data_IF_046900296046
#
_entry.id   IF_046900296046
#
_cell.length_a   1.000
_cell.length_b   1.000
_cell.length_c   1.000
_cell.angle_alpha   90.00
_cell.angle_beta   90.00
_cell.angle_gamma   90.00
#
_symmetry.space_group_name_H-M   'P 1'
#
loop_
_entity.id
_entity.type
_entity.pdbx_description
1 polymer ?
#
# COMPACT_ATOMS: atom_id res chain seq x y z
N UNK A 1 -1.53 -12.73 -4.59
CA UNK A 1 -0.43 -11.75 -5.36
C UNK A 1 -0.39 -10.69 -4.54
N UNK A 2 0.43 -10.01 -5.01
CA UNK A 2 0.50 -8.59 -4.65
C UNK A 2 0.72 -7.79 -5.72
N UNK A 3 0.89 -6.45 -5.69
CA UNK A 3 0.81 -6.21 -7.12
C UNK A 3 0.76 -4.64 -6.44
N UNK A 4 2.10 -4.02 -6.56
CA UNK A 4 3.01 -2.45 -6.80
C UNK A 4 2.08 -1.71 -7.00
N UNK A 5 0.87 -0.64 -6.79
CA UNK A 5 0.60 -0.02 -7.97
C UNK A 5 1.29 1.57 -7.37
N UNK A 6 2.39 2.05 -8.19
CA UNK A 6 3.33 2.92 -8.93
C UNK A 6 3.05 4.75 -8.63
N UNK A 7 1.91 5.15 -8.09
CA UNK A 7 1.81 6.67 -8.36
C UNK A 7 1.79 7.24 -7.28
N UNK A 8 1.65 6.72 -6.09
CA UNK A 8 2.34 7.59 -4.64
C UNK A 8 2.77 7.51 -3.89
N UNK A 9 3.87 6.28 -3.65
CA UNK A 9 4.99 5.71 -2.34
C UNK A 9 3.71 4.95 -1.82
N UNK A 10 2.84 4.04 -2.12
CA UNK A 10 1.94 3.18 -1.77
C UNK A 10 2.23 1.37 -2.45
N UNK A 11 2.67 0.77 -1.61
CA UNK A 11 2.96 -0.69 -1.92
C UNK A 11 1.58 -1.41 -1.89
N UNK A 12 0.74 -2.11 -1.93
CA UNK A 12 -0.41 -3.02 -1.46
C UNK A 12 -0.10 -4.55 -1.95
N UNK A 13 -0.36 -5.04 -0.52
CA UNK A 13 -0.09 -6.62 -0.40
C UNK A 13 -1.54 -7.21 -0.32
N UNK A 14 -2.18 -8.45 -0.74
CA UNK A 14 -3.06 -8.86 -0.89
C UNK A 14 -2.99 -10.24 0.10
N UNK A 15 -2.82 -10.35 1.29
CA UNK A 15 -3.01 -11.81 1.86
C UNK A 15 -4.61 -12.21 2.59
N UNK A 16 -4.71 -13.17 2.41
CA UNK A 16 -5.77 -14.10 2.90
C UNK A 16 -7.53 -13.05 2.89
N UNK A 17 -7.39 -12.36 1.56
CA UNK A 17 -8.72 -11.61 1.87
C UNK A 17 -8.52 -9.82 1.97
N UNK A 18 -7.35 -9.78 2.63
CA UNK A 18 -6.87 -8.27 3.47
C UNK A 18 -6.05 -7.74 2.18
N UNK A 19 -6.36 -6.20 2.31
CA UNK A 19 -5.06 -5.49 1.20
C UNK A 19 -4.22 -4.62 2.75
N UNK A 20 -3.41 -4.90 2.21
CA UNK A 20 -2.45 -3.91 3.41
C UNK A 20 -1.26 -2.93 2.53
N UNK A 21 -1.79 -1.44 3.11
CA UNK A 21 -1.25 -0.71 2.09
C UNK A 21 -0.36 -0.09 2.94
N UNK A 22 1.15 -0.17 2.49
CA UNK A 22 2.12 0.57 2.90
C UNK A 22 2.39 1.98 2.41
N UNK A 23 2.21 3.17 2.94
CA UNK A 23 3.13 4.28 3.28
C UNK A 23 3.40 4.93 3.78
N UNK A 24 4.24 6.11 3.09
CA UNK A 24 5.87 6.57 3.65
C UNK A 24 4.98 8.15 4.84
N UNK A 25 5.77 7.28 6.28
CA UNK A 25 5.45 9.00 6.87
C UNK A 25 5.09 10.12 6.89
N UNK A 26 5.99 10.66 5.46
CA UNK A 26 5.53 11.80 4.87
C UNK A 26 4.78 12.53 4.03
N UNK A 27 3.63 11.12 3.95
CA UNK A 27 2.45 11.41 2.36
C UNK A 27 1.23 11.50 3.87
N UNK A 28 0.51 12.39 2.81
CA UNK A 28 -0.47 13.32 3.01
C UNK A 28 -1.84 11.89 3.52
N UNK A 29 -2.33 11.78 4.67
CA UNK A 29 -3.13 10.43 4.80
C UNK A 29 -4.49 10.62 3.75
N UNK A 30 -5.24 11.67 4.05
CA UNK A 30 -6.36 11.90 3.39
C UNK A 30 -6.40 11.71 2.25
N UNK A 31 -5.37 12.33 1.25
CA UNK A 31 -5.29 12.46 -0.02
C UNK A 31 -5.11 10.65 -0.89
N UNK A 32 -4.21 10.03 0.23
CA UNK A 32 -3.88 8.64 -0.08
C UNK A 32 -5.11 7.65 -0.09
N UNK A 33 -5.53 7.89 1.05
CA UNK A 33 -6.96 7.08 1.25
C UNK A 33 -8.28 7.16 0.38
N UNK A 34 -8.49 8.58 0.04
CA UNK A 34 -9.47 8.99 -0.90
C UNK A 34 -9.15 9.13 -2.20
N UNK A 35 -7.70 9.15 -2.58
CA UNK A 35 -7.51 8.38 -4.00
C UNK A 35 -6.72 7.33 -4.75
N UNK A 36 -6.71 6.58 -3.16
CA UNK A 36 -5.88 5.22 -4.09
C UNK A 36 -6.52 3.86 -3.05
N UNK A 37 -6.72 4.28 -1.84
CA UNK A 37 -7.01 3.30 -0.84
C UNK A 37 -8.69 3.02 -1.25
N UNK A 38 -9.78 4.03 -1.52
CA UNK A 38 -10.62 3.37 -1.72
C UNK A 38 -11.03 3.28 -3.08
N UNK A 39 -10.21 3.96 -4.06
CA UNK A 39 -10.73 3.15 -5.76
C UNK A 39 -10.60 1.97 -5.79
N UNK A 40 -9.12 1.65 -5.14
CA UNK A 40 -8.52 -0.17 -5.15
C UNK A 40 -9.24 -0.97 -4.50
N UNK A 41 -9.77 -0.64 -3.51
CA UNK A 41 -10.92 -1.39 -2.55
C UNK A 41 -12.07 -1.91 -3.38
N UNK A 42 -12.61 -0.28 -3.98
CA UNK A 42 -13.82 -0.78 -4.58
C UNK A 42 -13.78 -1.58 -5.81
N UNK A 43 -12.85 -1.56 -6.82
CA UNK A 43 -12.31 -2.15 -8.05
C UNK A 43 -11.97 -3.38 -7.73
N UNK A 44 -11.43 -3.79 -6.18
CA UNK A 44 -10.64 -5.02 -6.15
C UNK A 44 -11.69 -5.83 -5.76
N UNK A 45 -13.41 -5.13 -4.49
CA UNK A 45 -13.98 -5.87 -4.04
C UNK A 45 -13.60 -6.25 -2.57
N UNK A 46 -12.60 -5.70 -2.57
CA UNK A 46 -11.94 -6.00 -0.96
C UNK A 46 -12.67 -5.13 0.16
N UNK A 47 -13.00 -6.05 1.18
CA UNK A 47 -13.59 -4.72 2.91
C UNK A 47 -12.27 -4.89 3.28
N UNK A 48 -11.77 -5.79 3.80
CA UNK A 48 -10.94 -5.88 5.17
C UNK A 48 -9.45 -5.32 4.67
N UNK A 49 -9.00 -4.40 5.35
CA UNK A 49 -7.75 -4.04 4.84
C UNK A 49 -7.26 -3.13 5.64
N UNK A 50 -5.88 -2.75 5.99
CA UNK A 50 -4.95 -2.11 7.21
C UNK A 50 -3.90 -0.97 6.33
N UNK A 51 -3.59 -0.13 6.91
CA UNK A 51 -2.87 0.83 6.60
C UNK A 51 -1.26 1.03 7.10
N UNK A 52 -0.28 0.86 6.85
CA UNK A 52 1.00 0.72 7.66
C UNK A 52 2.10 2.04 7.32
N UNK A 53 1.90 2.83 8.05
CA UNK A 53 3.25 3.60 7.84
C UNK A 53 4.61 3.45 7.47
N UNK A 54 4.99 3.64 6.56
CA UNK A 54 6.54 3.31 7.03
C UNK A 54 7.37 4.77 6.77
N UNK A 55 8.41 4.42 7.52
CA UNK A 55 9.70 5.32 7.79
C UNK A 55 10.24 5.99 6.48
N UNK A 56 10.18 6.96 6.07
CA UNK A 56 10.73 8.04 4.74
C UNK A 56 12.09 6.97 4.14
N UNK A 57 13.09 6.72 5.59
CA UNK A 57 13.97 6.32 4.76
C UNK A 57 14.18 5.22 4.67
N UNK A 58 12.87 4.30 4.58
CA UNK A 58 12.73 3.02 4.00
C UNK A 58 12.79 2.80 2.32
N UNK A 59 13.46 1.95 2.00
CA UNK A 59 13.50 1.83 0.32
C UNK A 59 12.35 1.01 -0.17
N UNK A 60 12.44 -0.24 0.77
CA UNK A 60 11.79 -1.07 0.22
C UNK A 60 11.07 -1.94 1.69
N UNK A 61 9.68 -2.54 1.57
CA UNK A 61 9.26 -3.14 2.30
C UNK A 61 9.23 -5.20 1.85
N UNK A 62 9.33 -5.63 3.27
CA UNK A 62 9.29 -7.12 2.69
C UNK A 62 7.94 -7.45 2.83
N UNK A 63 7.21 -8.40 2.09
CA UNK A 63 5.88 -9.01 2.83
C UNK A 63 6.00 -10.56 2.02
N UNK A 64 5.66 -11.18 2.49
CA UNK A 64 5.89 -12.58 3.10
C UNK A 64 7.60 -12.97 2.26
N UNK A 65 7.73 -13.57 1.25
CA UNK A 65 8.50 -13.83 0.28
C UNK A 65 9.34 -13.01 -0.68
N UNK A 66 8.38 -11.63 -0.67
CA UNK A 66 8.36 -10.80 -1.83
C UNK A 66 8.77 -9.67 -1.52
N UNK A 67 10.06 -8.82 -1.94
CA UNK A 67 10.32 -7.49 -1.98
C UNK A 67 9.68 -6.52 -2.74
N UNK A 68 9.10 -5.71 -2.44
CA UNK A 68 8.50 -3.85 -2.91
C UNK A 68 9.74 -2.54 -2.84
N UNK A 69 9.74 -2.12 -3.69
CA UNK A 69 10.65 -0.72 -3.53
C UNK A 69 9.49 -0.06 -3.38
N UNK A 70 9.80 0.76 -2.94
CA UNK A 70 9.12 2.04 -2.25
C UNK A 70 9.72 3.12 -3.01
N UNK A 71 10.80 3.09 -3.54
CA UNK A 71 11.54 4.34 -4.35
C UNK A 71 11.64 3.87 -5.55
N UNK A 72 11.58 4.51 -6.27
CA UNK A 72 12.34 4.31 -8.14
C UNK A 72 12.76 5.81 -8.02
#
# INVERSE_FOLDING_TARGET
MATSYFRDNVVVSKHHGEAVFYIKEKSKPDKIEKYIVEPYLNSRRIKDFKIETVKPNVSAVKVGNKVYKLDD
#
